data_IF_941626087306
#
_entry.id   IF_941626087306
#
_cell.length_a   1.000
_cell.length_b   1.000
_cell.length_c   1.000
_cell.angle_alpha   90.00
_cell.angle_beta   90.00
_cell.angle_gamma   90.00
#
_symmetry.space_group_name_H-M   'P 1'
#
loop_
_entity.id
_entity.type
_entity.pdbx_description
1 polymer ?
#
# COMPACT_ATOMS: atom_id res chain seq x y z
N UNK A 1 14.98 35.96 -33.49
CA UNK A 1 15.11 35.87 -31.87
C UNK A 1 14.64 34.55 -31.73
N UNK A 2 15.77 33.14 -31.34
CA UNK A 2 15.31 32.32 -31.31
C UNK A 2 15.25 31.44 -29.26
N UNK A 3 13.73 31.50 -29.37
CA UNK A 3 12.82 30.74 -27.95
C UNK A 3 13.57 29.33 -27.83
N UNK A 4 15.23 29.12 -26.97
CA UNK A 4 15.27 27.72 -26.97
C UNK A 4 14.64 27.30 -25.73
N UNK A 5 12.96 26.72 -26.19
CA UNK A 5 12.43 25.67 -25.14
C UNK A 5 13.68 24.88 -24.29
N UNK A 6 13.72 25.45 -23.22
CA UNK A 6 14.68 24.45 -22.42
C UNK A 6 13.66 23.21 -22.18
N UNK A 7 14.72 22.14 -22.40
CA UNK A 7 14.59 20.80 -22.03
C UNK A 7 14.25 20.98 -20.39
N UNK A 8 12.87 21.03 -20.30
CA UNK A 8 12.05 20.86 -18.83
C UNK A 8 11.54 19.67 -18.13
N UNK A 9 11.08 18.39 -19.33
CA UNK A 9 10.91 17.50 -19.15
C UNK A 9 11.99 16.05 -18.79
N UNK A 10 13.13 16.60 -18.67
CA UNK A 10 14.56 15.62 -18.02
C UNK A 10 14.49 15.25 -16.81
N UNK A 11 14.06 15.60 -16.06
CA UNK A 11 14.50 14.78 -14.88
C UNK A 11 13.21 14.71 -13.59
N UNK A 12 12.14 13.92 -13.65
CA UNK A 12 10.98 13.54 -12.71
C UNK A 12 11.50 12.49 -12.14
N UNK A 13 12.10 11.63 -12.58
CA UNK A 13 12.72 10.04 -12.07
C UNK A 13 14.12 10.47 -10.91
N UNK A 14 12.77 9.89 -9.32
CA UNK A 14 13.77 9.95 -8.35
C UNK A 14 13.64 10.89 -7.62
N UNK A 15 13.01 11.81 -7.54
CA UNK A 15 12.43 12.87 -6.85
C UNK A 15 12.29 12.97 -5.12
N UNK A 16 12.93 13.49 -4.63
CA UNK A 16 12.84 12.78 -2.76
C UNK A 16 11.49 13.54 -2.40
N UNK A 17 11.00 15.09 -2.91
CA UNK A 17 10.01 15.48 -2.61
C UNK A 17 8.71 14.50 -2.64
N UNK A 18 8.66 13.93 -4.10
CA UNK A 18 7.86 13.27 -4.76
C UNK A 18 7.57 11.80 -3.88
N UNK A 19 8.94 11.27 -3.17
CA UNK A 19 8.84 10.26 -2.25
C UNK A 19 7.86 10.59 -0.73
N UNK A 20 8.37 11.84 -0.82
CA UNK A 20 7.88 12.37 0.86
C UNK A 20 6.40 12.90 0.42
N UNK A 21 6.08 13.22 -0.23
CA UNK A 21 4.56 13.10 -0.80
C UNK A 21 3.59 12.24 -0.72
N UNK A 22 4.57 11.01 -1.48
CA UNK A 22 3.62 9.75 -1.86
C UNK A 22 3.33 9.25 -0.08
N UNK A 23 4.50 9.43 0.43
CA UNK A 23 4.74 8.60 2.20
C UNK A 23 3.50 9.81 2.68
N UNK A 24 3.02 10.86 3.11
CA UNK A 24 2.47 11.71 3.45
C UNK A 24 0.81 11.46 2.96
N UNK A 25 0.70 11.14 1.32
CA UNK A 25 -0.77 10.74 0.63
C UNK A 25 -1.04 9.39 1.17
N UNK A 26 -0.20 8.63 1.23
CA UNK A 26 -0.95 6.90 1.86
C UNK A 26 -0.81 7.07 3.42
N UNK A 27 -0.34 7.99 4.18
CA UNK A 27 -0.60 8.25 5.74
C UNK A 27 -2.77 8.95 5.63
N UNK A 28 -2.62 9.89 5.05
CA UNK A 28 -3.28 11.02 4.88
C UNK A 28 -4.95 10.91 4.14
N UNK A 29 -4.67 10.19 3.45
CA UNK A 29 -5.63 10.03 2.23
C UNK A 29 -6.37 8.73 2.00
N UNK A 30 -5.56 7.90 1.72
CA UNK A 30 -5.97 6.28 1.84
C UNK A 30 -6.14 5.78 3.43
N UNK A 31 -7.40 4.91 3.55
CA UNK A 31 -7.94 4.17 4.78
C UNK A 31 -7.07 3.03 4.77
N UNK A 32 -6.53 1.83 4.05
CA UNK A 32 -5.75 0.94 4.28
C UNK A 32 -4.87 1.03 2.90
N UNK A 33 -4.09 0.86 3.06
CA UNK A 33 -2.73 0.55 1.62
C UNK A 33 -2.37 -1.35 2.04
N UNK A 34 -2.14 -2.20 1.43
CA UNK A 34 -1.79 -3.59 1.52
C UNK A 34 -0.82 -3.95 0.30
N UNK A 35 -0.17 -4.94 0.65
CA UNK A 35 0.79 -5.33 -0.03
C UNK A 35 0.33 -6.46 -1.18
N UNK A 36 0.56 -7.42 -2.70
CA UNK A 36 -0.06 -8.23 -3.28
C UNK A 36 0.41 -9.66 -2.18
N UNK A 37 1.60 -9.80 -1.85
CA UNK A 37 1.84 -10.84 -1.78
C UNK A 37 1.63 -11.12 -0.31
N UNK A 38 0.61 -10.07 0.44
CA UNK A 38 -0.27 -10.36 2.04
C UNK A 38 -1.64 -10.12 1.75
N UNK A 39 -1.95 -10.24 0.65
CA UNK A 39 -3.52 -10.20 -0.41
C UNK A 39 -4.40 -11.04 0.50
N UNK A 40 -4.26 -11.86 1.08
CA UNK A 40 -5.45 -12.26 2.08
C UNK A 40 -5.42 -11.62 3.14
N UNK A 41 -4.07 -10.74 3.73
CA UNK A 41 -4.39 -10.81 4.93
C UNK A 41 -5.20 -8.69 4.43
N UNK A 42 -4.81 -8.63 3.76
CA UNK A 42 -5.45 -7.35 3.44
C UNK A 42 -7.22 -7.37 2.91
N UNK A 43 -7.26 -8.28 2.54
CA UNK A 43 -9.19 -8.77 2.79
C UNK A 43 -9.46 -8.83 4.21
N UNK A 44 -8.93 -9.51 5.03
CA UNK A 44 -9.11 -9.68 6.03
C UNK A 44 -9.43 -8.38 6.68
N UNK A 45 -8.43 -7.46 6.98
CA UNK A 45 -8.48 -6.29 7.13
C UNK A 45 -9.82 -5.29 6.60
N UNK A 46 -10.01 -5.80 5.36
CA UNK A 46 -11.19 -4.79 4.82
C UNK A 46 -12.46 -5.21 4.97
N UNK A 47 -12.26 -6.51 5.23
CA UNK A 47 -13.62 -7.05 5.86
C UNK A 47 -13.95 -6.64 7.32
N UNK A 48 -12.84 -6.22 8.20
CA UNK A 48 -13.43 -5.70 9.80
C UNK A 48 -13.34 -4.55 9.52
N UNK A 49 -13.03 -3.26 8.52
CA UNK A 49 -13.25 -2.34 8.45
C UNK A 49 -14.32 -1.36 7.41
N UNK A 50 -14.54 -2.40 6.64
CA UNK A 50 -16.00 -2.02 5.61
C UNK A 50 -17.00 -3.40 5.26
N UNK A 51 -17.42 -3.55 6.72
CA UNK A 51 -18.13 -4.86 6.38
C UNK A 51 -19.32 -4.85 5.91
N UNK A 52 -19.98 -3.69 5.54
CA UNK A 52 -21.50 -3.37 4.45
C UNK A 52 -20.90 -3.77 3.18
N UNK A 53 -19.57 -3.58 2.52
CA UNK A 53 -18.88 -3.96 1.26
C UNK A 53 -17.76 -5.42 0.88
N UNK A 54 -17.71 -5.43 2.12
CA UNK A 54 -16.37 -6.68 2.17
C UNK A 54 -17.15 -7.81 2.81
N UNK A 55 -18.33 -8.27 3.72
CA UNK A 55 -18.42 -9.37 4.46
C UNK A 55 -18.63 -10.54 3.48
N UNK A 56 -18.12 -11.51 4.20
CA UNK A 56 -17.63 -12.74 3.31
C UNK A 56 -16.56 -12.99 2.27
N UNK A 57 -16.04 -11.76 1.84
CA UNK A 57 -15.06 -11.53 1.13
C UNK A 57 -13.88 -12.38 1.34
N UNK A 58 -13.14 -12.61 2.51
CA UNK A 58 -12.38 -13.86 2.72
C UNK A 58 -12.36 -15.25 2.46
N UNK A 59 -13.75 -15.22 3.30
CA UNK A 59 -14.49 -16.79 2.90
C UNK A 59 -14.43 -16.87 1.17
N UNK A 60 -14.60 -16.07 0.67
CA UNK A 60 -15.05 -16.13 -1.46
C UNK A 60 -13.23 -16.10 -1.60
N UNK A 61 -12.36 -15.65 -1.16
CA UNK A 61 -10.99 -15.45 -1.53
C UNK A 61 -10.07 -17.20 -1.57
N UNK A 62 -10.72 -17.53 -0.06
CA UNK A 62 -10.17 -18.80 0.05
C UNK A 62 -10.58 -19.63 -0.74
N UNK A 63 -12.25 -20.14 -1.21
CA UNK A 63 -12.79 -20.72 -1.97
C UNK A 63 -11.77 -20.69 -3.13
N UNK A 64 -11.12 -20.03 -3.71
CA UNK A 64 -10.29 -19.97 -4.79
C UNK A 64 -11.28 -19.93 -6.12
N UNK A 65 -12.46 -18.97 -6.37
CA UNK A 65 -12.80 -18.84 -7.61
C UNK A 65 -12.27 -18.19 -8.63
N UNK A 66 -11.19 -16.87 -7.75
CA UNK A 66 -10.77 -16.13 -8.89
C UNK A 66 -9.70 -15.09 -8.18
N UNK A 67 -8.72 -15.83 -7.36
CA UNK A 67 -7.47 -15.18 -6.56
C UNK A 67 -6.39 -14.39 -7.77
N UNK A 68 -6.38 -15.39 -8.68
CA UNK A 68 -5.35 -14.86 -9.96
C UNK A 68 -6.29 -14.72 -10.90
N UNK A 69 -6.81 -13.84 -11.32
CA UNK A 69 -7.47 -13.49 -12.68
C UNK A 69 -6.64 -13.25 -13.74
N UNK A 70 -5.47 -13.18 -13.03
CA UNK A 70 -4.50 -12.27 -14.58
C UNK A 70 -3.21 -12.98 -14.40
N UNK A 71 -2.61 -13.87 -14.71
CA UNK A 71 -1.87 -14.25 -14.58
C UNK A 71 -0.59 -14.21 -15.94
N UNK A 72 0.28 -13.86 -15.78
CA UNK A 72 1.51 -13.38 -16.85
C UNK A 72 2.00 -14.49 -17.27
N UNK A 73 1.53 -15.39 -18.84
CA UNK A 73 1.67 -16.66 -19.08
C UNK A 73 3.27 -17.07 -19.05
N UNK A 74 4.31 -16.20 -19.43
CA UNK A 74 6.04 -16.42 -19.67
C UNK A 74 6.43 -15.42 -18.33
N UNK A 75 6.66 -15.67 -17.35
CA UNK A 75 7.20 -14.95 -16.49
C UNK A 75 8.58 -15.28 -16.36
N UNK A 76 9.81 -14.48 -16.96
CA UNK A 76 11.34 -14.35 -16.94
C UNK A 76 11.60 -14.41 -15.63
N UNK A 77 12.18 -15.14 -14.55
CA UNK A 77 12.44 -14.34 -13.87
C UNK A 77 14.20 -13.58 -13.97
N UNK A 78 14.24 -12.47 -13.54
CA UNK A 78 15.70 -11.57 -13.34
C UNK A 78 16.69 -12.17 -12.81
N UNK A 79 17.85 -12.13 -13.68
CA UNK A 79 19.36 -13.24 -12.91
C UNK A 79 19.63 -12.17 -12.06
N UNK A 80 20.54 -12.94 -11.12
CA UNK A 80 20.79 -12.21 -10.04
C UNK A 80 21.94 -11.06 -10.66
N UNK A 81 22.62 -10.94 -11.09
CA UNK A 81 23.76 -9.78 -11.41
C UNK A 81 22.38 -8.37 -12.30
N UNK A 82 21.62 -9.10 -12.75
CA UNK A 82 20.52 -8.21 -13.12
C UNK A 82 19.98 -7.42 -12.18
N UNK A 83 19.25 -7.96 -11.30
CA UNK A 83 18.94 -7.61 -9.89
C UNK A 83 19.73 -6.30 -9.13
N UNK A 84 21.14 -7.04 -8.86
CA UNK A 84 22.08 -6.34 -8.18
C UNK A 84 22.46 -4.94 -8.64
N UNK A 85 22.37 -4.77 -10.60
CA UNK A 85 22.73 -3.56 -11.25
C UNK A 85 21.61 -2.66 -10.79
N UNK A 86 20.38 -3.49 -10.57
CA UNK A 86 19.10 -2.65 -10.67
C UNK A 86 18.92 -2.01 -8.99
N UNK A 87 19.53 -2.53 -8.09
CA UNK A 87 19.54 -2.26 -6.69
C UNK A 87 20.37 -1.67 -6.76
N UNK A 88 21.24 -1.01 -7.10
CA UNK A 88 22.29 0.16 -7.21
C UNK A 88 21.92 1.48 -7.72
N UNK A 89 20.58 1.38 -8.43
CA UNK A 89 20.20 2.55 -8.57
C UNK A 89 19.45 3.68 -7.74
N UNK A 90 19.70 4.87 -7.80
CA UNK A 90 19.04 5.73 -6.35
C UNK A 90 17.87 5.59 -7.21
N UNK A 91 16.95 5.38 -7.70
CA UNK A 91 15.06 4.96 -8.29
C UNK A 91 14.83 3.97 -7.48
N UNK A 92 15.31 2.79 -7.83
CA UNK A 92 15.04 1.75 -7.20
C UNK A 92 15.23 1.59 -5.66
N UNK A 93 16.47 2.44 -4.73
CA UNK A 93 16.51 2.73 -3.18
C UNK A 93 15.00 3.25 -3.08
N UNK A 94 14.70 4.18 -3.65
CA UNK A 94 13.64 5.42 -2.90
C UNK A 94 12.38 4.42 -3.66
N UNK A 95 11.81 4.05 -4.23
CA UNK A 95 10.91 2.78 -4.48
C UNK A 95 11.03 1.91 -3.76
N UNK A 96 11.93 0.99 -3.69
CA UNK A 96 12.10 0.69 -2.18
C UNK A 96 11.52 0.68 -1.23
N UNK A 97 11.77 2.13 -0.56
CA UNK A 97 11.70 3.08 1.00
C UNK A 97 10.55 2.94 0.95
N UNK A 98 9.95 3.23 -0.36
CA UNK A 98 8.07 3.25 -0.02
C UNK A 98 7.42 2.45 0.21
N UNK A 99 7.65 1.40 -0.73
CA UNK A 99 7.34 -0.14 -0.41
C UNK A 99 7.71 -0.82 0.77
N UNK A 100 8.54 -0.39 1.37
CA UNK A 100 8.92 -0.85 2.85
C UNK A 100 8.07 -0.40 3.97
N UNK A 101 7.73 0.96 3.79
CA UNK A 101 6.94 1.97 4.73
C UNK A 101 5.74 2.02 4.31
N UNK A 102 4.92 1.87 3.36
CA UNK A 102 3.68 0.97 2.93
C UNK A 102 3.60 -0.58 3.67
N UNK A 103 4.28 -1.38 3.72
CA UNK A 103 4.20 -2.53 4.04
C UNK A 103 4.09 -2.69 5.98
N UNK A 104 4.81 -1.50 6.12
CA UNK A 104 5.07 -1.33 8.19
C UNK A 104 4.04 -1.09 8.38
N UNK A 105 3.44 0.38 7.74
CA UNK A 105 2.30 1.27 7.68
C UNK A 105 0.79 -0.16 7.54
N UNK A 106 1.00 -0.90 6.64
CA UNK A 106 -0.15 -2.27 6.84
C UNK A 106 0.15 -2.82 8.11
N UNK A 107 1.01 -3.78 8.10
CA UNK A 107 1.61 -4.25 9.41
C UNK A 107 0.81 -3.51 10.66
N UNK A 108 1.65 -2.67 10.69
CA UNK A 108 0.93 -1.84 12.02
C UNK A 108 -0.49 -1.44 12.41
N UNK A 109 -1.48 -1.60 11.23
CA UNK A 109 -2.40 -1.47 10.71
C UNK A 109 -3.14 -2.48 11.19
N UNK A 110 -2.86 -3.67 10.80
CA UNK A 110 -3.20 -4.93 10.66
C UNK A 110 -3.32 -5.46 12.26
N UNK A 111 -1.98 -5.16 13.21
CA UNK A 111 -2.04 -5.36 14.36
C UNK A 111 -2.66 -4.52 15.13
N UNK A 112 -3.30 -3.52 14.99
CA UNK A 112 -4.35 -1.93 15.89
C UNK A 112 -5.62 -2.74 15.65
N UNK A 113 -5.98 -3.13 14.39
CA UNK A 113 -7.53 -3.85 14.17
C UNK A 113 -7.84 -5.19 14.42
N UNK A 114 -6.96 -6.15 14.59
CA UNK A 114 -7.05 -7.50 15.34
C UNK A 114 -6.63 -7.23 16.61
N UNK A 115 -5.92 -6.74 17.49
CA UNK A 115 -5.84 -6.83 18.54
C UNK A 115 -7.14 -6.02 19.62
N UNK A 116 -7.98 -5.04 18.60
CA UNK A 116 -9.17 -4.49 18.81
C UNK A 116 -10.16 -5.68 19.88
N UNK A 117 -10.08 -6.75 19.74
CA UNK A 117 -10.64 -7.69 20.35
C UNK A 117 -11.32 -7.56 21.09
N UNK A 118 -11.12 -6.61 21.98
CA UNK A 118 -12.14 -6.34 23.43
C UNK A 118 -12.42 -4.75 23.47
N UNK A 119 -13.85 -4.34 23.71
CA UNK A 119 -14.51 -3.12 24.00
C UNK A 119 -14.03 -1.73 23.05
N UNK A 120 -15.43 -1.44 23.54
CA UNK A 120 -15.18 0.07 22.69
C UNK A 120 -14.67 1.13 23.92
N UNK A 121 -13.49 1.04 23.52
CA UNK A 121 -12.34 1.47 24.77
C UNK A 121 -13.05 3.29 25.60
N UNK A 122 -13.54 3.68 24.24
CA UNK A 122 -13.91 5.47 24.68
C UNK A 122 -15.75 5.42 25.06
N UNK A 123 -15.82 6.15 25.80
CA UNK A 123 -17.25 6.25 26.16
C UNK A 123 -17.31 7.82 26.42
N UNK A 124 -18.18 8.40 25.66
CA UNK A 124 -18.68 9.47 26.12
C UNK A 124 -19.39 9.91 27.25
N UNK A 125 -18.71 10.82 28.37
CA UNK A 125 -18.81 10.91 29.44
C UNK A 125 -19.39 13.07 29.47
N UNK A 126 -20.34 12.81 30.09
CA UNK A 126 -20.91 14.57 30.58
C UNK A 126 -21.19 15.35 28.75
N UNK A 127 -22.55 14.51 28.48
CA UNK A 127 -22.71 15.10 27.68
C UNK A 127 -24.06 16.16 27.64
N UNK A 128 -24.00 17.20 27.89
CA UNK A 128 -24.73 18.40 28.29
C UNK A 128 -25.97 18.54 27.83
N UNK A 129 -27.39 18.88 28.09
CA UNK A 129 -28.25 19.11 27.25
C UNK A 129 -28.08 20.40 26.72
N UNK A 130 -29.02 20.39 25.56
CA UNK A 130 -29.34 21.75 24.46
C UNK A 130 -30.39 22.34 25.29
#
# INVERSE_FOLDING_TARGET
MSIKIRRIWKRWDGNEWALQEAKRNLFRHYLVVGVTEELEDFISVLEVLLPRFYRGAKAFYTQGLKGNLRQTSKKIPPSQATQEKIKTSHIYRMEKEFYDFALQTFHVTKVGIFNKSEKIRYSYQKIRPE
#
